data_IF_932478091005
#
_entry.id   IF_932478091005
#
_cell.length_a   1.000
_cell.length_b   1.000
_cell.length_c   1.000
_cell.angle_alpha   90.00
_cell.angle_beta   90.00
_cell.angle_gamma   90.00
#
_symmetry.space_group_name_H-M   'P 1'
#
loop_
_entity.id
_entity.type
_entity.pdbx_description
1 polymer ?
#
# COMPACT_ATOMS: atom_id res chain seq x y z
N UNK A 1 -7.44 1.89 -13.05
CA UNK A 1 -6.79 0.08 -12.33
C UNK A 1 -5.24 0.24 -12.94
N UNK A 2 -4.65 -0.11 -11.94
CA UNK A 2 -2.90 -0.11 -11.89
C UNK A 2 -2.49 -1.86 -12.98
N UNK A 3 -1.95 -2.26 -13.44
CA UNK A 3 -1.65 -3.63 -13.53
C UNK A 3 -0.07 -3.45 -13.98
N UNK A 4 0.24 -4.39 -13.08
CA UNK A 4 1.31 -4.92 -12.97
C UNK A 4 1.80 -6.48 -13.46
N UNK A 5 2.28 -6.51 -14.40
CA UNK A 5 2.94 -7.63 -14.87
C UNK A 5 4.23 -8.83 -15.64
N UNK A 6 4.44 -9.36 -15.18
CA UNK A 6 5.29 -10.05 -15.54
C UNK A 6 5.31 -11.21 -16.49
N UNK A 7 6.17 -11.59 -17.09
CA UNK A 7 6.23 -13.38 -18.02
C UNK A 7 7.25 -13.80 -17.48
N UNK A 8 6.79 -14.84 -16.86
CA UNK A 8 7.93 -15.71 -16.38
C UNK A 8 8.17 -17.06 -17.26
N UNK A 9 9.71 -17.36 -16.97
CA UNK A 9 9.53 -18.53 -18.22
C UNK A 9 8.86 -19.32 -18.18
N UNK A 10 8.65 -20.23 -17.07
CA UNK A 10 7.96 -21.77 -16.72
C UNK A 10 6.56 -21.65 -16.67
N UNK A 11 6.26 -20.27 -15.46
CA UNK A 11 5.03 -20.41 -15.08
C UNK A 11 4.14 -19.28 -16.26
N UNK A 12 4.59 -18.69 -16.61
CA UNK A 12 3.52 -17.65 -17.88
C UNK A 12 3.36 -16.49 -17.27
N UNK A 13 2.61 -15.72 -17.86
CA UNK A 13 2.11 -14.07 -17.53
C UNK A 13 1.14 -14.14 -16.10
N UNK A 14 2.06 -13.57 -14.82
CA UNK A 14 1.77 -13.04 -13.44
C UNK A 14 1.04 -11.63 -13.48
N UNK A 15 0.11 -11.66 -13.43
CA UNK A 15 -0.50 -9.80 -12.66
C UNK A 15 -0.98 -10.03 -11.37
N UNK A 16 -0.76 -8.63 -11.19
CA UNK A 16 -1.17 -7.89 -10.40
C UNK A 16 -2.06 -6.83 -10.46
N UNK A 17 -3.56 -6.85 -10.31
CA UNK A 17 -4.29 -5.99 -10.71
C UNK A 17 -4.68 -4.58 -9.50
N UNK A 18 -4.65 -3.55 -9.39
CA UNK A 18 -5.25 -2.64 -8.18
C UNK A 18 -6.00 -1.43 -8.91
N UNK A 19 -6.96 -1.50 -8.29
CA UNK A 19 -8.19 -0.22 -8.27
C UNK A 19 -9.50 0.01 -7.31
N UNK A 20 -10.20 1.12 -8.18
CA UNK A 20 -11.28 0.97 -7.05
C UNK A 20 -12.74 -0.40 -7.66
N UNK A 21 -13.55 -0.43 -6.48
CA UNK A 21 -14.36 -1.43 -6.64
C UNK A 21 -15.22 -1.65 -8.30
N UNK A 22 -15.66 -0.45 -8.82
CA UNK A 22 -15.75 0.80 -10.00
C UNK A 22 -15.35 -0.22 -11.00
N UNK A 23 -13.65 -0.19 -10.96
CA UNK A 23 -13.10 -0.78 -11.56
C UNK A 23 -13.10 -2.63 -12.15
N UNK A 24 -13.63 -3.19 -10.93
CA UNK A 24 -13.54 -4.85 -10.79
C UNK A 24 -14.86 -4.85 -11.59
N UNK A 25 -15.49 -4.74 -10.77
CA UNK A 25 -17.14 -4.43 -11.14
C UNK A 25 -17.79 -4.63 -12.84
N UNK A 26 -16.62 -3.82 -13.74
CA UNK A 26 -17.20 -3.85 -15.14
C UNK A 26 -16.28 -5.37 -15.86
N UNK A 27 -15.16 -5.80 -14.86
CA UNK A 27 -14.67 -7.20 -15.41
C UNK A 27 -15.50 -8.48 -14.66
N UNK A 28 -15.80 -8.02 -13.73
CA UNK A 28 -16.29 -9.26 -12.60
C UNK A 28 -17.78 -8.82 -11.66
N UNK A 29 -18.83 -8.95 -12.82
CA UNK A 29 -20.23 -8.05 -11.99
C UNK A 29 -20.71 -8.81 -10.40
N UNK A 30 -19.75 -10.15 -10.30
CA UNK A 30 -20.14 -10.87 -8.80
C UNK A 30 -18.90 -10.51 -7.93
N UNK A 31 -17.62 -9.51 -8.11
CA UNK A 31 -16.70 -9.46 -7.16
C UNK A 31 -16.56 -7.47 -6.99
N UNK A 32 -16.44 -6.56 -6.33
CA UNK A 32 -16.59 -6.84 -5.11
C UNK A 32 -18.04 -7.18 -4.76
N UNK A 33 -18.89 -7.96 -3.31
CA UNK A 33 -20.06 -8.53 -3.13
C UNK A 33 -20.72 -7.17 -2.58
N UNK A 34 -20.46 -6.14 -2.30
CA UNK A 34 -20.99 -4.80 -1.85
C UNK A 34 -20.17 -3.67 -2.09
N UNK A 35 -20.36 -3.11 -3.58
CA UNK A 35 -19.70 -1.95 -4.06
C UNK A 35 -20.76 -0.73 -3.49
N UNK A 36 -20.19 0.20 -2.90
CA UNK A 36 -20.40 1.79 -2.61
C UNK A 36 -21.32 2.08 -4.02
N UNK A 37 -22.64 2.29 -4.13
CA UNK A 37 -22.98 3.20 -5.26
C UNK A 37 -22.87 4.58 -5.21
N UNK A 38 -22.36 4.88 -6.40
CA UNK A 38 -22.43 6.83 -6.38
C UNK A 38 -21.79 7.20 -5.45
N UNK A 39 -20.35 6.71 -4.96
CA UNK A 39 -19.22 7.75 -4.38
C UNK A 39 -18.51 8.11 -5.61
N UNK A 40 -18.74 9.77 -4.73
CA UNK A 40 -17.36 10.83 -5.80
C UNK A 40 -16.08 10.12 -5.70
N UNK A 41 -15.42 9.64 -6.86
CA UNK A 41 -14.21 9.52 -6.76
C UNK A 41 -13.19 10.83 -6.34
N UNK A 42 -12.26 10.96 -5.63
CA UNK A 42 -11.50 12.07 -5.47
C UNK A 42 -10.03 11.26 -6.63
N UNK A 43 -9.99 11.89 -7.33
CA UNK A 43 -8.89 11.33 -7.82
C UNK A 43 -7.33 11.65 -7.27
N UNK A 44 -6.74 10.38 -7.41
CA UNK A 44 -5.65 10.73 -6.74
C UNK A 44 -4.27 9.97 -7.60
N UNK A 45 -3.33 10.98 -7.59
CA UNK A 45 -2.03 10.52 -8.69
C UNK A 45 -0.81 10.47 -8.12
N UNK A 46 0.20 9.94 -8.71
CA UNK A 46 1.23 10.32 -8.39
C UNK A 46 1.98 11.32 -7.58
N UNK A 47 1.34 12.59 -7.98
CA UNK A 47 1.79 13.96 -8.08
C UNK A 47 1.32 14.26 -7.16
N UNK A 48 -0.34 13.95 -6.55
CA UNK A 48 -1.10 14.08 -5.33
C UNK A 48 -0.05 14.19 -3.95
N UNK A 49 -0.80 15.48 -3.26
CA UNK A 49 -0.24 16.18 -1.87
C UNK A 49 -0.50 14.73 -0.77
N UNK A 50 -0.36 15.21 0.09
CA UNK A 50 -0.20 14.62 1.47
C UNK A 50 -1.94 14.72 1.54
N UNK A 51 -2.63 15.88 1.54
CA UNK A 51 -3.73 16.03 2.21
C UNK A 51 -4.93 15.76 1.32
N UNK A 52 -5.02 16.17 0.05
CA UNK A 52 -5.09 15.26 -1.18
C UNK A 52 -5.49 13.61 -0.70
N UNK A 53 -4.73 13.07 -0.65
CA UNK A 53 -4.40 11.58 -0.22
C UNK A 53 -5.45 11.35 0.83
N UNK A 54 -4.70 12.21 2.04
CA UNK A 54 -5.69 11.45 3.26
C UNK A 54 -7.35 11.80 3.51
N UNK A 55 -7.73 13.05 2.11
CA UNK A 55 -8.99 13.64 1.83
C UNK A 55 -9.60 12.25 1.08
N UNK A 56 -8.79 11.49 0.08
CA UNK A 56 -9.40 10.90 -0.44
C UNK A 56 -9.23 9.26 -0.12
N UNK A 57 -8.65 8.98 1.05
CA UNK A 57 -8.87 7.48 1.45
C UNK A 57 -9.90 7.52 2.58
N UNK A 58 -10.51 8.63 2.92
CA UNK A 58 -11.68 8.50 4.07
C UNK A 58 -13.03 8.51 3.25
N UNK A 59 -13.19 9.22 1.44
CA UNK A 59 -13.76 9.88 0.61
C UNK A 59 -14.74 8.68 0.12
N UNK A 60 -12.88 8.24 -0.91
CA UNK A 60 -13.28 7.32 -1.92
C UNK A 60 -13.04 6.20 -1.29
N UNK A 61 -14.19 4.92 -2.64
CA UNK A 61 -14.27 3.61 -2.36
C UNK A 61 -13.13 3.03 -2.22
N UNK A 62 -12.90 1.57 -1.66
CA UNK A 62 -11.74 0.44 -1.18
C UNK A 62 -11.04 0.25 -2.68
N UNK A 63 -9.85 0.47 -1.97
CA UNK A 63 -8.92 0.07 -3.87
C UNK A 63 -8.97 -1.32 -3.09
N UNK A 64 -8.73 -2.35 -4.23
CA UNK A 64 -9.13 -3.62 -4.36
C UNK A 64 -7.86 -4.23 -4.88
N UNK A 65 -7.41 -5.18 -4.97
CA UNK A 65 -6.73 -6.22 -5.73
C UNK A 65 -7.18 -7.41 -6.12
N UNK A 66 -6.44 -7.78 -7.15
CA UNK A 66 -6.76 -9.02 -7.59
C UNK A 66 -4.78 -9.78 -8.12
N UNK A 67 -4.56 -11.00 -7.82
CA UNK A 67 -4.05 -11.53 -8.39
C UNK A 67 -4.26 -12.37 -9.52
N UNK A 68 -3.43 -12.76 -10.74
CA UNK A 68 -4.17 -13.78 -11.39
C UNK A 68 -2.78 -14.52 -12.34
N UNK A 69 -2.62 -15.53 -12.41
CA UNK A 69 -1.52 -16.48 -13.36
C UNK A 69 -2.12 -17.09 -14.32
N UNK A 70 -1.71 -16.69 -15.42
CA UNK A 70 -2.29 -16.89 -16.79
C UNK A 70 -3.76 -16.34 -17.20
N UNK A 71 -4.56 -15.33 -16.88
CA UNK A 71 -5.29 -15.18 -16.87
C UNK A 71 -6.05 -15.69 -16.03
N UNK A 72 -5.77 -16.68 -14.76
CA UNK A 72 -6.87 -16.88 -13.61
C UNK A 72 -6.61 -16.31 -12.94
N UNK A 73 -7.78 -16.31 -12.02
CA UNK A 73 -7.84 -15.21 -10.77
C UNK A 73 -7.27 -16.13 -9.61
N UNK A 74 -6.02 -16.32 -8.88
CA UNK A 74 -6.01 -17.22 -7.51
C UNK A 74 -6.05 -16.24 -6.39
N UNK A 75 -6.12 -15.04 -6.34
CA UNK A 75 -6.53 -14.58 -5.16
C UNK A 75 -6.93 -13.14 -5.60
N UNK A 76 -8.34 -12.79 -4.95
CA UNK A 76 -8.78 -11.41 -4.42
C UNK A 76 -8.71 -10.59 -3.35
N UNK A 77 -8.26 -9.80 -3.28
CA UNK A 77 -7.77 -8.74 -2.16
C UNK A 77 -8.94 -7.25 -1.71
N UNK A 78 -9.56 -7.73 -0.59
CA UNK A 78 -10.25 -6.80 0.03
C UNK A 78 -9.64 -5.56 0.45
N UNK A 79 -8.36 -5.37 0.66
CA UNK A 79 -7.28 -4.62 0.94
C UNK A 79 -5.82 -4.79 0.71
N UNK A 80 -5.30 -3.40 0.19
CA UNK A 80 -3.94 -4.14 -0.64
C UNK A 80 -2.92 -3.92 1.02
N UNK A 81 -2.14 -4.93 1.24
CA UNK A 81 -1.47 -4.85 2.59
C UNK A 81 -0.42 -5.05 1.93
N UNK A 82 1.52 -4.77 2.77
CA UNK A 82 2.39 -5.47 2.37
C UNK A 82 2.35 -6.98 2.93
N UNK A 83 2.22 -7.78 2.16
CA UNK A 83 2.17 -9.16 2.14
C UNK A 83 2.53 -9.88 0.97
N UNK A 84 2.79 -11.72 1.31
CA UNK A 84 3.19 -12.36 0.20
C UNK A 84 1.93 -13.03 0.16
N UNK A 85 1.87 -13.43 -1.17
CA UNK A 85 0.83 -13.91 -1.78
C UNK A 85 1.19 -15.80 -2.56
N UNK A 86 1.29 -16.66 -2.10
CA UNK A 86 1.55 -17.96 -3.28
C UNK A 86 0.66 -18.27 -4.55
N UNK A 87 1.28 -18.73 -5.47
CA UNK A 87 1.05 -18.38 -6.41
C UNK A 87 0.62 -20.10 -7.11
N UNK A 88 -0.06 -20.85 -5.96
CA UNK A 88 -1.29 -22.02 -6.16
C UNK A 88 -2.91 -21.81 -6.56
N UNK A 89 -2.77 -23.50 -6.83
CA UNK A 89 -3.87 -23.32 -7.53
C UNK A 89 -5.74 -23.10 -6.95
N UNK A 90 -5.31 -22.70 -5.24
CA UNK A 90 -6.17 -22.90 -4.34
C UNK A 90 -6.91 -21.40 -4.39
N UNK A 91 -8.03 -21.40 -4.92
CA UNK A 91 -9.18 -19.97 -5.15
C UNK A 91 -8.97 -20.03 -3.42
N UNK A 92 -8.66 -19.81 -2.50
CA UNK A 92 -8.99 -19.09 -1.12
C UNK A 92 -9.50 -17.36 -1.21
N UNK A 93 -11.29 -17.62 -1.51
CA UNK A 93 -12.13 -16.29 -1.42
C UNK A 93 -11.43 -16.07 0.10
N UNK A 94 -11.40 -14.37 -0.15
CA UNK A 94 -11.44 -13.23 0.98
C UNK A 94 -10.89 -13.48 2.26
N UNK A 95 -10.46 -14.81 2.56
CA UNK A 95 -9.43 -14.44 4.36
C UNK A 95 -8.00 -13.86 3.69
N UNK A 96 -8.20 -13.17 4.20
CA UNK A 96 -6.73 -12.45 4.75
C UNK A 96 -5.56 -13.66 5.06
N UNK A 97 -5.02 -14.07 4.28
CA UNK A 97 -4.23 -14.98 4.87
C UNK A 97 -2.56 -14.14 4.42
N UNK A 98 -2.46 -13.06 4.87
CA UNK A 98 -1.53 -12.51 5.07
C UNK A 98 -0.53 -13.48 6.33
N UNK A 99 -0.11 -14.16 5.63
CA UNK A 99 0.76 -14.90 6.85
C UNK A 99 2.11 -15.44 6.35
N UNK A 100 2.71 -14.41 6.63
CA UNK A 100 4.39 -14.51 6.91
C UNK A 100 5.03 -15.66 7.52
N UNK A 101 4.08 -16.47 8.35
CA UNK A 101 4.29 -17.54 9.42
C UNK A 101 4.40 -18.66 9.02
N UNK A 102 3.84 -18.83 8.32
CA UNK A 102 3.64 -20.43 7.70
C UNK A 102 4.25 -20.59 6.11
N UNK A 103 4.24 -19.52 5.62
CA UNK A 103 4.84 -19.30 3.59
C UNK A 103 6.00 -20.60 3.78
N UNK A 104 5.85 -21.32 3.01
CA UNK A 104 7.23 -22.26 1.95
C UNK A 104 7.61 -21.15 1.18
N UNK A 105 8.74 -20.59 1.42
CA UNK A 105 9.48 -19.75 0.69
C UNK A 105 10.01 -20.41 -0.74
N UNK A 106 10.37 -22.56 -0.62
CA UNK A 106 10.43 -22.78 -2.30
C UNK A 106 9.72 -22.59 -3.07
N UNK A 107 8.03 -22.61 -2.72
CA UNK A 107 7.09 -22.53 -3.47
C UNK A 107 7.32 -21.24 -4.14
N UNK A 108 6.33 -21.01 -5.40
CA UNK A 108 6.47 -19.45 -6.21
C UNK A 108 4.93 -18.13 -5.58
N UNK A 109 5.68 -17.43 -4.98
CA UNK A 109 4.59 -16.25 -4.46
C UNK A 109 5.19 -14.91 -4.77
N UNK A 110 4.51 -14.22 -4.79
CA UNK A 110 4.25 -12.58 -4.71
C UNK A 110 4.60 -12.11 -3.55
N UNK A 111 5.90 -11.23 -3.52
CA UNK A 111 5.79 -10.43 -2.34
C UNK A 111 5.39 -8.99 -3.16
N UNK A 112 3.99 -8.14 -2.50
CA UNK A 112 3.66 -7.13 -2.65
C UNK A 112 4.26 -5.98 -1.46
N UNK A 113 4.56 -5.32 -1.76
CA UNK A 113 4.74 -3.89 -0.68
C UNK A 113 3.77 -2.61 -1.27
N UNK A 114 2.94 -2.53 0.14
CA UNK A 114 2.11 -1.20 -0.20
C UNK A 114 2.66 -0.13 0.85
N UNK A 115 1.75 0.82 0.73
CA UNK A 115 1.94 2.20 1.53
C UNK A 115 0.45 2.23 2.85
N UNK A 116 0.44 3.14 3.32
CA UNK A 116 -0.79 3.07 4.18
C UNK A 116 -2.20 3.56 3.15
N UNK A 117 -1.81 4.15 1.97
CA UNK A 117 -3.00 4.80 1.23
C UNK A 117 -3.22 3.66 -0.21
N UNK A 118 -3.06 2.70 0.20
CA UNK A 118 -3.11 1.06 -0.05
C UNK A 118 -2.46 1.66 -1.66
N UNK A 119 -1.41 2.30 -1.81
CA UNK A 119 -0.96 2.27 -3.41
C UNK A 119 0.20 1.08 -3.29
N UNK A 120 0.35 0.08 -4.52
CA UNK A 120 1.20 -0.67 -4.60
C UNK A 120 2.12 0.37 -4.93
N UNK A 121 3.67 -0.12 -3.93
CA UNK A 121 5.07 0.68 -3.88
C UNK A 121 5.94 -0.63 -4.53
N UNK A 122 5.42 -1.94 -4.66
CA UNK A 122 7.11 -2.73 -5.37
C UNK A 122 5.96 -3.83 -5.20
N UNK A 123 6.46 -5.51 -6.51
CA UNK A 123 5.88 -6.45 -6.54
C UNK A 123 6.96 -7.27 -6.95
N UNK A 124 7.23 -8.26 -6.38
CA UNK A 124 8.67 -9.41 -6.38
C UNK A 124 7.76 -10.54 -6.77
N UNK A 125 8.06 -11.38 -7.88
CA UNK A 125 8.25 -12.48 -7.95
C UNK A 125 9.14 -13.14 -6.84
N UNK A 126 9.14 -14.52 -6.49
CA UNK A 126 9.97 -14.83 -5.59
C UNK A 126 10.09 -16.23 -5.48
N UNK A 127 11.23 -17.09 -5.67
CA UNK A 127 10.40 -18.91 -5.78
C UNK A 127 12.35 -18.91 -4.84
N UNK A 128 12.46 -19.83 -3.95
CA UNK A 128 13.77 -20.14 -3.36
C UNK A 128 14.63 -18.90 -3.65
N UNK A 129 16.03 -19.03 -4.26
CA UNK A 129 16.52 -17.96 -3.96
C UNK A 129 16.09 -16.58 -5.17
N UNK A 130 15.43 -17.16 -5.76
CA UNK A 130 14.72 -16.66 -7.33
C UNK A 130 14.12 -15.00 -6.84
N UNK A 131 14.69 -13.89 -7.41
CA UNK A 131 14.06 -12.85 -6.95
C UNK A 131 13.59 -11.65 -8.09
N UNK A 132 12.63 -11.79 -8.77
CA UNK A 132 12.49 -11.00 -10.04
C UNK A 132 11.28 -9.82 -9.55
N UNK A 133 11.86 -8.58 -10.04
CA UNK A 133 10.87 -7.17 -9.70
C UNK A 133 10.35 -6.83 -11.32
N UNK A 134 8.87 -6.73 -10.35
CA UNK A 134 8.24 -6.11 -11.82
C UNK A 134 8.63 -4.78 -12.04
N UNK A 135 7.61 -4.53 -13.30
CA UNK A 135 7.96 -3.44 -13.58
C UNK A 135 6.94 -2.21 -13.13
N UNK A 136 7.01 -1.30 -12.54
CA UNK A 136 5.99 -0.65 -11.86
C UNK A 136 4.95 0.21 -13.67
N UNK A 137 3.56 0.00 -13.48
CA UNK A 137 3.15 1.31 -14.53
C UNK A 137 3.01 2.42 -14.38
N UNK A 138 3.40 2.64 -15.53
CA UNK A 138 3.70 4.24 -15.98
C UNK A 138 2.74 5.10 -15.02
N UNK A 139 2.97 6.23 -14.44
CA UNK A 139 2.11 6.88 -13.61
C UNK A 139 1.65 6.25 -12.23
N UNK A 140 2.09 5.18 -12.20
CA UNK A 140 1.79 4.21 -10.47
C UNK A 140 2.46 5.48 -9.45
N UNK A 141 2.39 5.34 -8.31
CA UNK A 141 3.33 5.57 -7.12
C UNK A 141 4.38 4.57 -7.05
N UNK A 142 4.67 2.87 -7.62
CA UNK A 142 5.85 2.37 -7.91
C UNK A 142 7.01 2.80 -8.77
N UNK A 143 6.22 3.60 -9.51
CA UNK A 143 7.10 4.36 -10.40
C UNK A 143 7.69 5.44 -10.12
N UNK A 144 7.08 6.21 -9.93
CA UNK A 144 7.57 7.44 -9.24
C UNK A 144 8.48 7.15 -7.68
N UNK A 145 8.46 6.27 -7.41
CA UNK A 145 9.30 5.77 -6.34
C UNK A 145 10.40 4.99 -6.50
N UNK A 146 10.64 4.58 -7.86
CA UNK A 146 11.89 3.60 -8.29
C UNK A 146 12.27 4.74 -9.19
N UNK A 147 11.60 6.06 -9.80
CA UNK A 147 12.48 7.09 -9.81
C UNK A 147 13.39 7.90 -9.02
N UNK A 148 12.34 7.87 -7.75
CA UNK A 148 13.20 8.70 -6.85
C UNK A 148 14.13 8.11 -5.92
N UNK A 149 14.03 6.51 -6.53
CA UNK A 149 15.37 6.27 -5.98
C UNK A 149 16.57 5.74 -6.87
N UNK A 150 16.38 5.97 -7.96
CA UNK A 150 17.69 5.97 -8.94
C UNK A 150 18.28 6.98 -9.19
N UNK A 151 17.20 8.43 -8.55
CA UNK A 151 18.03 9.63 -8.17
C UNK A 151 18.86 10.32 -7.61
N UNK A 152 18.66 9.55 -6.33
CA UNK A 152 19.33 9.70 -5.22
C UNK A 152 19.98 8.24 -4.00
N UNK A 153 20.91 8.33 -3.64
CA UNK A 153 21.07 7.73 -2.53
C UNK A 153 20.45 7.74 -1.63
N UNK A 154 20.39 8.69 -1.00
CA UNK A 154 19.88 8.69 0.45
C UNK A 154 17.94 8.18 0.44
N UNK A 155 17.22 8.49 -0.52
CA UNK A 155 16.08 7.48 -0.86
C UNK A 155 16.18 6.53 -0.82
N UNK A 156 17.33 5.76 -1.94
CA UNK A 156 17.48 4.28 -2.32
C UNK A 156 17.90 3.78 -1.15
N UNK A 157 18.43 4.06 -0.07
CA UNK A 157 17.94 3.32 1.77
C UNK A 157 17.11 3.96 1.96
N UNK A 158 16.91 4.71 2.35
CA UNK A 158 15.53 5.36 3.38
C UNK A 158 14.41 4.60 2.74
N UNK A 159 14.11 4.49 1.54
CA UNK A 159 12.66 4.22 1.40
C UNK A 159 12.27 2.70 1.51
N UNK A 160 13.87 1.79 1.48
CA UNK A 160 13.38 -0.02 2.31
C UNK A 160 12.95 0.01 3.61
N UNK A 161 14.01 1.05 4.24
CA UNK A 161 13.56 1.15 5.58
C UNK A 161 12.06 1.67 6.42
N UNK A 162 11.70 2.52 5.66
CA UNK A 162 10.26 3.43 5.99
C UNK A 162 9.07 2.13 5.67
N UNK A 163 9.29 1.68 4.47
CA UNK A 163 8.42 0.37 3.52
C UNK A 163 8.17 -0.88 4.55
N UNK A 164 9.59 -0.99 5.03
CA UNK A 164 9.84 -2.36 5.93
C UNK A 164 9.15 -1.94 7.63
N UNK A 165 8.84 -0.59 7.62
CA UNK A 165 7.55 -0.25 9.08
C UNK A 165 5.99 -0.49 9.05
N UNK A 166 5.92 -1.11 7.63
CA UNK A 166 4.72 -0.94 7.11
C UNK A 166 3.64 -0.35 8.27
N UNK A 167 2.65 -0.21 8.05
CA UNK A 167 1.02 0.20 8.55
C UNK A 167 1.46 0.21 10.21
N UNK A 168 1.71 -1.06 10.96
CA UNK A 168 1.78 -1.03 12.16
C UNK A 168 3.64 -0.31 12.32
N UNK A 169 4.18 -0.15 11.86
CA UNK A 169 5.30 0.37 12.33
C UNK A 169 5.42 1.92 11.86
N UNK A 170 4.49 2.20 11.32
CA UNK A 170 3.99 4.01 10.99
C UNK A 170 3.31 4.23 12.62
N UNK A 171 2.33 3.79 12.72
CA UNK A 171 1.31 3.96 14.38
C UNK A 171 3.01 4.05 15.33
N UNK A 172 3.73 2.78 15.75
CA UNK A 172 4.79 2.97 17.10
C UNK A 172 5.67 4.64 16.41
N UNK A 173 5.88 4.47 15.02
CA UNK A 173 7.29 5.93 14.62
C UNK A 173 6.42 7.22 15.09
N UNK A 174 5.23 7.16 15.12
CA UNK A 174 4.27 8.51 15.12
C UNK A 174 4.37 8.18 17.23
N UNK A 175 4.25 7.21 17.49
CA UNK A 175 4.07 7.71 19.06
C UNK A 175 5.38 7.84 19.53
N UNK A 176 6.67 6.74 19.23
CA UNK A 176 7.97 7.51 19.66
C UNK A 176 8.15 8.79 19.22
N UNK A 177 8.02 9.62 18.48
CA UNK A 177 8.06 10.83 17.28
C UNK A 177 7.56 11.81 18.22
N UNK A 178 6.16 11.62 18.68
CA UNK A 178 5.26 12.46 19.54
C UNK A 178 5.51 13.90 20.35
N UNK A 179 6.52 13.08 21.47
CA UNK A 179 7.45 13.73 22.50
C UNK A 179 8.35 14.44 21.96
N UNK A 180 9.14 14.29 21.27
CA UNK A 180 10.05 15.03 20.25
C UNK A 180 9.39 16.65 19.38
N UNK A 181 8.46 15.92 18.65
CA UNK A 181 7.67 17.10 17.83
C UNK A 181 7.21 17.79 18.94
N UNK A 182 6.20 17.42 20.08
CA UNK A 182 5.80 18.28 20.95
C UNK A 182 6.73 19.67 21.49
N UNK A 183 8.18 18.80 22.22
CA UNK A 183 9.24 19.25 22.23
C UNK A 183 9.68 20.31 21.20
N UNK A 184 9.57 20.01 20.13
CA UNK A 184 10.36 21.02 19.19
C UNK A 184 9.16 22.26 18.84
N UNK A 185 8.07 21.71 18.54
CA UNK A 185 6.95 22.71 18.68
C UNK A 185 6.82 23.67 20.05
N UNK A 186 6.86 23.25 21.02
CA UNK A 186 6.52 24.27 22.49
C UNK A 186 8.32 25.10 22.11
N UNK A 187 9.66 24.45 21.61
CA UNK A 187 10.20 25.40 21.17
C UNK A 187 9.96 26.04 19.86
N UNK A 188 9.23 26.16 19.44
CA UNK A 188 9.46 26.85 18.04
C UNK A 188 8.60 28.23 18.41
N UNK A 189 6.97 27.73 19.28
CA UNK A 189 6.28 28.77 20.08
C UNK A 189 7.19 29.93 21.18
N UNK A 190 8.39 29.48 21.86
CA UNK A 190 8.92 30.20 22.66
C UNK A 190 9.32 31.26 21.67
N UNK A 191 9.72 30.82 20.54
CA UNK A 191 9.97 32.30 19.72
C UNK A 191 9.29 33.04 19.36
N UNK A 192 7.80 32.86 19.51
CA UNK A 192 6.79 34.00 19.15
C UNK A 192 6.16 34.71 20.39
N UNK A 193 6.28 35.84 20.74
CA UNK A 193 5.93 36.62 21.54
C UNK A 193 4.41 36.64 21.48
N UNK A 194 4.09 36.42 22.55
CA UNK A 194 2.50 36.21 23.28
C UNK A 194 1.28 35.51 22.36
N UNK A 195 1.75 34.16 22.37
CA UNK A 195 0.50 33.01 22.24
C UNK A 195 0.42 32.67 23.42
N UNK A 196 -0.76 33.38 23.98
CA UNK A 196 -1.58 32.55 25.17
C UNK A 196 -2.68 31.59 24.57
N UNK A 197 -2.23 30.51 24.19
CA UNK A 197 -3.20 29.26 23.58
C UNK A 197 -3.26 28.42 25.00
N UNK A 198 -4.45 29.00 25.71
CA UNK A 198 -5.21 28.34 26.62
C UNK A 198 -5.38 26.82 25.73
N UNK A 199 -4.58 25.92 26.29
CA UNK A 199 -4.79 24.18 25.28
C UNK A 199 -6.72 23.85 26.73
N UNK A 200 -7.30 23.46 25.99
CA UNK A 200 -8.49 22.86 26.77
C UNK A 200 -8.19 21.85 27.71
N UNK A 201 -8.09 22.02 28.55
CA UNK A 201 -8.53 20.28 29.83
C UNK A 201 -8.68 19.05 29.11
N UNK A 202 -8.04 18.40 28.80
CA UNK A 202 -8.08 17.09 28.88
C UNK A 202 -9.46 16.54 29.87
N UNK A 203 -10.15 16.02 29.84
CA UNK A 203 -11.43 15.81 30.29
C UNK A 203 -10.10 14.36 31.10
N UNK A 204 -10.19 14.39 32.61
CA UNK A 204 -9.80 13.13 33.08
C UNK A 204 -10.50 11.71 32.59
N UNK A 205 -9.40 10.77 32.36
CA UNK A 205 -10.77 9.21 31.80
C UNK A 205 -10.73 8.72 33.42
N UNK A 206 -11.76 8.47 33.67
CA UNK A 206 -12.62 7.23 34.68
C UNK A 206 -11.36 5.96 34.99
#
# INVERSE_FOLDING_TARGET
MEKWALNHPELGLIELQAGYDSDFLELDPTWPEQPKENEEIIPVTAESGMKERFSALFSNPAIRARILLNGKVLHRLSTINSARYLLQDSVKEDKLTVEDAGLDRSKPHLKVTSNIFNDVLEVEFRQGSEIVLFDPPAGSRGAKRREAMESSTLKRVGYPILAGLGKGGWAIAVIILAPFVSRFVKWLLSFLPDFDISLPSLPALP
#
